data_IF_007107927676
#
_entry.id   IF_007107927676
#
_cell.length_a   1.000
_cell.length_b   1.000
_cell.length_c   1.000
_cell.angle_alpha   90.00
_cell.angle_beta   90.00
_cell.angle_gamma   90.00
#
_symmetry.space_group_name_H-M   'P 1'
#
loop_
_entity.id
_entity.type
_entity.pdbx_description
1 polymer ?
#
# COMPACT_ATOMS: atom_id res chain seq x y z
N UNK A 1 22.36 20.59 -18.82
CA UNK A 1 21.47 20.98 -17.31
C UNK A 1 21.60 19.66 -16.50
N UNK A 2 22.29 19.47 -15.70
CA UNK A 2 21.57 18.25 -14.90
C UNK A 2 20.87 18.65 -13.51
N UNK A 3 19.35 18.43 -13.92
CA UNK A 3 18.35 18.39 -13.53
C UNK A 3 18.89 17.25 -11.92
N UNK A 4 18.64 18.35 -10.90
CA UNK A 4 18.97 17.41 -9.65
C UNK A 4 18.15 16.56 -9.50
N UNK A 5 18.77 15.38 -9.75
CA UNK A 5 17.81 13.91 -9.76
C UNK A 5 17.68 13.33 -8.44
N UNK A 6 16.96 13.67 -7.54
CA UNK A 6 16.85 13.09 -6.17
C UNK A 6 16.24 11.70 -5.91
N UNK A 7 17.66 10.93 -5.48
CA UNK A 7 17.80 9.48 -5.28
C UNK A 7 15.89 9.51 -5.31
N UNK A 8 15.81 7.64 -5.50
CA UNK A 8 14.26 7.02 -5.91
C UNK A 8 13.93 6.84 -4.59
N UNK A 9 15.15 7.11 -3.03
CA UNK A 9 14.27 6.77 -1.78
C UNK A 9 13.74 7.89 -1.77
N UNK A 10 14.58 9.29 -1.92
CA UNK A 10 14.02 10.75 -1.61
C UNK A 10 12.39 11.09 -1.95
N UNK A 11 12.48 10.55 -3.52
CA UNK A 11 11.11 10.49 -3.93
C UNK A 11 9.61 9.73 -3.58
N UNK A 12 10.24 8.53 -3.09
CA UNK A 12 9.53 7.46 -2.27
C UNK A 12 9.01 7.98 -0.96
N UNK A 13 10.24 9.07 -0.03
CA UNK A 13 9.61 9.51 1.11
C UNK A 13 9.05 10.71 0.90
N UNK A 14 9.11 11.20 -0.80
CA UNK A 14 7.86 12.52 -0.75
C UNK A 14 6.78 11.97 -0.90
N UNK A 15 6.65 10.95 -1.94
CA UNK A 15 5.17 10.43 -2.23
C UNK A 15 4.55 9.84 -1.00
N UNK A 16 5.39 9.42 0.10
CA UNK A 16 4.67 8.70 1.37
C UNK A 16 4.24 10.35 2.38
N UNK A 17 4.73 11.31 2.15
CA UNK A 17 4.54 12.87 2.54
C UNK A 17 3.06 13.28 1.99
N UNK A 18 2.75 13.13 0.80
CA UNK A 18 2.08 13.77 0.40
C UNK A 18 0.90 12.82 0.58
N UNK A 19 0.76 12.03 0.44
CA UNK A 19 -0.13 10.28 0.84
C UNK A 19 -0.55 10.19 2.33
N UNK A 20 -0.14 11.07 3.08
CA UNK A 20 -0.18 10.84 4.53
C UNK A 20 -1.70 11.26 5.10
N UNK A 21 -2.62 12.06 4.25
CA UNK A 21 -3.39 12.33 4.94
C UNK A 21 -4.31 11.44 4.31
N UNK A 22 -4.50 10.62 3.20
CA UNK A 22 -5.08 9.91 3.06
C UNK A 22 -4.78 8.23 3.25
N UNK A 23 -3.71 8.08 3.62
CA UNK A 23 -2.95 6.89 4.59
C UNK A 23 -3.92 6.65 6.15
N UNK A 24 -3.99 8.05 6.56
CA UNK A 24 -4.70 8.16 7.92
C UNK A 24 -6.49 7.97 7.57
N UNK A 25 -7.03 8.25 6.99
CA UNK A 25 -8.63 8.12 6.49
C UNK A 25 -8.32 7.00 5.89
N UNK A 26 -7.42 5.98 5.59
CA UNK A 26 -8.12 4.45 4.82
C UNK A 26 -7.50 3.48 5.96
N UNK A 27 -8.30 2.91 6.09
CA UNK A 27 -8.08 0.94 6.79
C UNK A 27 -7.16 0.27 6.05
N UNK A 28 -7.49 0.41 4.97
CA UNK A 28 -6.55 -0.82 4.22
C UNK A 28 -6.57 -0.09 2.89
N UNK A 29 -5.38 -0.27 1.86
CA UNK A 29 -5.48 -0.15 0.45
C UNK A 29 -4.32 -0.81 0.13
N UNK A 30 -3.72 0.20 -1.29
CA UNK A 30 -2.71 0.09 -2.03
C UNK A 30 -2.12 1.17 -2.34
N UNK A 31 -0.82 1.41 -2.26
CA UNK A 31 -0.07 2.51 -2.69
C UNK A 31 0.47 2.60 -3.58
N UNK A 32 0.32 2.86 -4.69
CA UNK A 32 0.73 3.03 -6.60
C UNK A 32 2.00 3.49 -6.80
N UNK A 33 3.02 3.20 -7.24
CA UNK A 33 4.23 4.50 -7.61
C UNK A 33 4.52 3.85 -8.71
N UNK A 34 4.67 4.76 -9.44
CA UNK A 34 5.03 4.18 -11.02
C UNK A 34 6.35 4.96 -11.38
N UNK A 35 7.57 4.09 -11.96
CA UNK A 35 8.69 4.46 -11.99
C UNK A 35 9.51 4.35 -13.53
N UNK A 36 9.57 5.35 -13.66
CA UNK A 36 10.85 5.04 -15.12
C UNK A 36 12.00 5.95 -15.17
N UNK A 37 12.94 5.30 -15.59
CA UNK A 37 14.40 5.85 -15.11
C UNK A 37 15.17 6.08 -13.96
N UNK A 38 14.67 5.16 -13.13
CA UNK A 38 14.66 5.94 -11.78
C UNK A 38 13.78 6.86 -10.99
N UNK A 39 13.35 7.45 -11.89
CA UNK A 39 12.21 8.76 -11.36
C UNK A 39 10.82 8.03 -11.41
N UNK A 40 10.26 8.53 -10.48
CA UNK A 40 8.52 8.85 -9.83
C UNK A 40 7.71 9.22 -10.85
N UNK A 41 7.47 8.83 -11.94
CA UNK A 41 5.92 9.69 -12.99
C UNK A 41 4.29 10.02 -11.99
N UNK A 42 4.05 8.93 -11.50
CA UNK A 42 2.72 9.06 -11.05
C UNK A 42 2.40 8.20 -9.69
N UNK A 43 1.91 8.32 -8.74
CA UNK A 43 1.45 7.83 -7.42
C UNK A 43 0.35 8.21 -7.31
N UNK A 44 -0.30 7.32 -6.18
CA UNK A 44 -2.00 7.40 -5.47
C UNK A 44 -1.88 6.25 -4.88
N UNK A 45 -2.96 5.89 -4.02
CA UNK A 45 -3.37 5.25 -2.66
C UNK A 45 -5.04 4.65 -3.71
N UNK A 46 -4.90 3.73 -4.11
CA UNK A 46 -6.58 3.13 -4.19
C UNK A 46 -6.62 2.20 -2.81
N UNK A 47 -8.03 2.70 -2.49
CA UNK A 47 -8.82 1.99 -1.25
C UNK A 47 -9.33 1.02 -1.56
N UNK A 48 -9.03 -0.42 -0.14
CA UNK A 48 -10.16 -1.45 -0.36
C UNK A 48 -11.56 -1.15 -1.13
N UNK A 49 -12.46 -1.88 -0.99
CA UNK A 49 -13.71 -1.29 -1.30
C UNK A 49 -14.28 -1.17 0.59
N UNK A 50 -14.86 -0.40 0.48
CA UNK A 50 -15.87 0.36 1.49
C UNK A 50 -16.82 -0.65 2.09
N UNK A 51 -16.91 -1.44 2.64
CA UNK A 51 -17.83 -2.35 2.96
C UNK A 51 -19.56 -1.63 3.29
N UNK A 52 -20.82 -1.91 3.07
CA UNK A 52 -21.97 -1.36 3.32
C UNK A 52 -22.23 -2.30 3.84
N UNK A 53 -23.77 -2.23 5.10
CA UNK A 53 -24.77 -3.28 5.64
C UNK A 53 -26.29 -2.47 5.25
N UNK A 54 -26.49 -2.80 4.85
CA UNK A 54 -28.56 -2.78 4.98
C UNK A 54 -28.42 -1.00 4.49
N UNK A 55 -27.93 -0.48 3.10
CA UNK A 55 -27.49 0.47 2.74
C UNK A 55 -26.84 1.36 3.20
N UNK A 56 -26.70 1.13 4.67
CA UNK A 56 -25.63 2.12 5.11
C UNK A 56 -24.04 1.98 5.30
N UNK A 57 -23.26 2.87 5.25
CA UNK A 57 -21.77 2.65 5.29
C UNK A 57 -21.80 2.49 6.29
N UNK A 58 -20.98 1.43 7.22
CA UNK A 58 -20.69 1.72 8.56
C UNK A 58 -19.50 2.84 8.21
N UNK A 59 -19.34 3.28 9.63
CA UNK A 59 -18.32 4.24 9.86
C UNK A 59 -17.30 4.52 9.36
N UNK A 60 -15.88 5.16 8.50
CA UNK A 60 -15.07 4.73 7.92
C UNK A 60 -13.49 4.50 9.47
N UNK A 61 -13.56 3.59 8.77
CA UNK A 61 -12.54 3.12 9.62
C UNK A 61 -11.23 3.63 9.89
N UNK A 62 -10.99 3.87 11.41
CA UNK A 62 -9.35 5.13 11.49
C UNK A 62 -8.38 4.25 10.35
N UNK A 63 -7.53 4.77 9.80
CA UNK A 63 -6.61 4.33 8.82
C UNK A 63 -5.57 4.35 9.64
N UNK A 64 -4.45 4.20 8.98
CA UNK A 64 -3.35 4.71 10.04
C UNK A 64 -3.09 5.33 11.00
N UNK A 65 -1.83 5.17 11.86
CA UNK A 65 -1.78 6.47 12.77
C UNK A 65 -0.36 7.16 12.24
N UNK A 66 -0.14 8.35 12.20
CA UNK A 66 1.18 9.45 11.81
C UNK A 66 2.09 8.39 12.49
N UNK A 67 2.53 7.87 13.26
CA UNK A 67 3.60 6.78 13.66
C UNK A 67 3.50 5.83 12.62
N UNK A 68 2.35 4.74 12.29
CA UNK A 68 2.10 3.86 11.67
C UNK A 68 2.71 4.37 10.22
N UNK A 69 2.11 5.51 9.56
CA UNK A 69 2.52 6.11 8.38
C UNK A 69 4.37 6.60 8.18
N UNK A 70 4.73 6.53 9.27
CA UNK A 70 6.23 7.04 9.39
C UNK A 70 6.65 5.61 9.02
N UNK A 71 6.39 4.95 10.12
CA UNK A 71 7.21 2.99 10.38
C UNK A 71 6.42 3.03 8.23
N UNK A 72 5.59 2.96 7.67
CA UNK A 72 5.12 2.85 6.42
C UNK A 72 5.86 3.32 5.64
N UNK A 73 6.49 4.38 5.61
CA UNK A 73 7.38 4.90 4.87
C UNK A 73 9.08 4.60 5.09
N UNK A 74 9.16 4.42 6.22
CA UNK A 74 10.71 4.25 6.57
C UNK A 74 10.59 2.45 5.86
N UNK A 75 9.84 1.44 5.84
CA UNK A 75 8.90 0.15 5.40
C UNK A 75 9.49 0.50 3.69
N UNK A 76 9.01 1.31 3.10
CA UNK A 76 8.96 1.74 1.41
C UNK A 76 10.08 1.89 1.33
N UNK A 77 10.82 3.36 1.67
CA UNK A 77 12.42 3.40 1.33
C UNK A 77 13.55 2.09 1.47
N UNK A 78 13.22 1.43 2.38
CA UNK A 78 14.03 0.14 2.84
C UNK A 78 13.64 -1.25 2.23
N UNK A 79 12.96 -1.47 1.36
CA UNK A 79 12.11 -2.32 0.49
C UNK A 79 12.91 -1.90 -0.70
N UNK A 80 13.41 -0.78 -1.23
CA UNK A 80 14.12 -0.31 -2.47
C UNK A 80 15.25 -1.09 -2.29
N UNK A 81 15.87 -1.55 -1.54
CA UNK A 81 17.35 -2.38 -1.54
C UNK A 81 17.09 -3.92 -1.81
N UNK A 82 15.86 -4.24 -2.39
CA UNK A 82 15.44 -5.79 -3.00
C UNK A 82 15.53 -5.99 -4.20
N UNK A 83 15.48 -4.86 -4.75
CA UNK A 83 15.24 -4.40 -6.38
C UNK A 83 16.82 -4.87 -6.77
N UNK A 84 17.02 -5.59 -7.84
CA UNK A 84 18.47 -5.93 -8.33
C UNK A 84 17.94 -5.66 -9.83
N UNK A 85 18.89 -4.58 -10.43
CA UNK A 85 19.01 -4.67 -12.12
C UNK A 85 16.89 -3.79 -12.39
N UNK A 86 16.69 -3.08 -11.80
CA UNK A 86 15.15 -2.71 -11.65
C UNK A 86 15.11 -1.48 -12.36
N UNK A 87 14.89 -1.10 -13.41
CA UNK A 87 15.22 0.57 -13.41
C UNK A 87 13.98 1.43 -13.95
N UNK A 88 12.60 0.65 -13.94
CA UNK A 88 11.20 0.95 -14.86
C UNK A 88 10.39 -0.13 -13.78
N UNK A 89 8.83 0.41 -13.92
CA UNK A 89 8.11 -0.17 -13.86
C UNK A 89 7.34 0.26 -12.76
N UNK A 90 6.30 -0.58 -12.40
CA UNK A 90 5.66 -0.19 -10.70
C UNK A 90 5.71 -0.93 -9.42
N UNK A 91 5.79 -0.20 -7.90
CA UNK A 91 5.83 -0.76 -6.89
C UNK A 91 4.74 -0.60 -6.50
N UNK A 92 4.18 -1.77 -5.77
CA UNK A 92 2.59 -1.48 -5.00
C UNK A 92 2.69 -1.83 -3.71
N UNK A 93 2.22 -0.93 -2.83
CA UNK A 93 2.49 -1.00 -1.26
C UNK A 93 0.90 -1.38 -0.90
N UNK A 94 0.85 -2.95 -0.42
CA UNK A 94 -0.55 -3.29 -0.09
C UNK A 94 -0.65 -3.15 1.46
N UNK A 95 -1.72 -2.42 2.17
CA UNK A 95 -1.59 -2.30 3.51
C UNK A 95 -3.00 -2.75 4.09
N UNK A 96 -3.21 -2.92 5.58
CA UNK A 96 -4.61 -3.36 6.11
C UNK A 96 -4.09 -2.70 8.09
N UNK A 97 -5.13 -1.84 8.07
CA UNK A 97 -4.98 -2.02 10.02
C UNK A 97 -5.57 -2.91 10.55
N UNK A 98 -5.90 -2.98 11.33
CA UNK A 98 -6.44 -4.20 12.58
C UNK A 98 -7.09 -3.64 13.88
N UNK A 99 -7.73 -2.57 13.38
CA UNK A 99 -8.33 -2.26 14.96
C UNK A 99 -8.43 -2.44 15.99
N UNK A 100 -9.14 -3.71 16.04
CA UNK A 100 -8.99 -4.42 17.64
C UNK A 100 -7.38 -4.72 17.95
N UNK A 101 -6.58 -4.78 16.97
CA UNK A 101 -5.43 -4.99 17.81
C UNK A 101 -4.17 -4.03 18.14
N UNK A 102 -4.90 -2.83 17.75
CA UNK A 102 -4.02 -1.96 17.04
C UNK A 102 -2.46 -1.99 15.90
N UNK A 103 -2.79 -3.13 15.32
CA UNK A 103 -1.83 -3.50 14.43
C UNK A 103 -2.13 -3.20 13.00
N UNK A 104 -0.94 -3.07 12.71
CA UNK A 104 -1.10 -3.32 10.37
C UNK A 104 -0.10 -3.82 10.26
N UNK A 105 -0.50 -4.59 8.81
CA UNK A 105 -0.06 -5.27 7.89
C UNK A 105 0.78 -4.19 6.66
N UNK A 106 2.00 -4.76 6.06
CA UNK A 106 2.20 -4.06 4.66
C UNK A 106 2.67 -5.32 3.84
N UNK A 107 2.54 -5.08 2.20
CA UNK A 107 3.15 -6.07 1.55
C UNK A 107 4.16 -5.31 0.07
N UNK A 108 4.78 -6.10 -0.24
CA UNK A 108 5.47 -4.93 -1.57
C UNK A 108 5.26 -5.43 -2.58
N UNK A 109 5.30 -5.22 -3.84
CA UNK A 109 5.30 -6.23 -5.11
C UNK A 109 5.89 -5.10 -6.31
N UNK A 110 6.97 -5.41 -6.71
CA UNK A 110 7.64 -4.90 -8.18
C UNK A 110 6.67 -5.81 -9.27
N UNK A 111 6.53 -4.78 -10.17
CA UNK A 111 6.13 -5.05 -11.68
C UNK A 111 6.80 -4.64 -12.50
N UNK A 112 8.10 -5.06 -13.00
CA UNK A 112 8.99 -4.78 -14.07
C UNK A 112 7.77 -3.81 -14.90
N UNK A 113 6.82 -4.20 -15.37
CA UNK A 113 5.73 -4.01 -17.02
C UNK A 113 5.34 -3.00 -16.48
N UNK A 114 5.57 -1.47 -17.02
CA UNK A 114 5.18 -0.50 -16.41
C UNK A 114 3.29 -0.37 -16.88
N UNK A 115 2.69 -1.31 -17.90
CA UNK A 115 1.18 -1.28 -17.91
C UNK A 115 0.42 -2.38 -17.17
N UNK A 116 1.29 -3.14 -16.45
CA UNK A 116 0.39 -4.43 -15.99
C UNK A 116 -0.55 -3.85 -14.56
N UNK A 117 -0.76 -2.86 -14.09
CA UNK A 117 -1.39 -2.36 -13.37
C UNK A 117 -3.24 -2.23 -13.60
N UNK A 118 -3.46 -2.72 -15.09
CA UNK A 118 -4.83 -3.07 -15.22
C UNK A 118 -5.09 -4.96 -15.29
N UNK A 119 -4.09 -5.29 -15.03
CA UNK A 119 -4.29 -6.57 -14.68
C UNK A 119 -4.96 -7.50 -14.10
N UNK A 120 -4.50 -7.21 -13.13
CA UNK A 120 -5.09 -8.38 -11.64
C UNK A 120 -5.74 -7.92 -11.00
N UNK A 121 -7.20 -6.68 -11.31
CA UNK A 121 -7.09 -6.05 -10.35
C UNK A 121 -8.65 -6.72 -9.48
N UNK A 122 -9.08 -7.94 -9.34
CA UNK A 122 -9.79 -8.71 -8.86
C UNK A 122 -9.23 -7.97 -7.32
N UNK A 123 -10.52 -7.55 -6.25
CA UNK A 123 -10.32 -7.81 -4.97
C UNK A 123 -11.08 -9.28 -4.46
N UNK A 124 -9.78 -10.14 -4.23
CA UNK A 124 -10.15 -11.38 -3.51
C UNK A 124 -10.22 -11.23 -1.89
N UNK A 125 -10.98 -11.27 -1.47
CA UNK A 125 -11.65 -11.27 -0.05
C UNK A 125 -10.76 -11.75 0.47
N UNK A 126 -9.61 -12.00 1.56
CA UNK A 126 -9.25 -12.54 2.26
C UNK A 126 -9.87 -13.83 2.84
N UNK A 127 -10.02 -14.76 2.76
CA UNK A 127 -11.17 -15.77 3.73
C UNK A 127 -10.29 -15.66 5.11
N UNK A 128 -11.52 -15.53 5.93
CA UNK A 128 -11.28 -15.54 7.42
C UNK A 128 -10.86 -16.85 7.67
N UNK A 129 -9.90 -17.29 8.23
CA UNK A 129 -9.97 -18.39 8.90
C UNK A 129 -10.78 -19.01 9.59
N UNK A 130 -11.93 -19.77 9.42
CA UNK A 130 -12.92 -19.98 9.56
C UNK A 130 -11.81 -21.48 11.34
N UNK A 131 -12.05 -21.14 12.16
CA UNK A 131 -11.74 -21.66 13.72
C UNK A 131 -13.24 -22.96 13.32
N UNK A 132 -12.10 -24.19 12.82
CA UNK A 132 -12.98 -25.75 13.02
C UNK A 132 -13.20 -25.51 14.45
N UNK A 133 -14.36 -25.45 14.68
CA UNK A 133 -14.85 -26.22 15.84
C UNK A 133 -14.84 -27.55 15.57
N UNK A 134 -13.37 -27.95 16.39
CA UNK A 134 -13.87 -29.24 16.59
C UNK A 134 -14.37 -29.93 17.65
N UNK A 135 -15.40 -30.22 17.32
CA UNK A 135 -16.19 -30.98 18.19
C UNK A 135 -15.35 -32.37 18.89
N UNK A 136 -15.38 -32.81 20.26
CA UNK A 136 -15.07 -33.94 20.57
C UNK A 136 -16.35 -34.18 21.84
N UNK A 137 -16.75 -35.71 20.97
CA UNK A 137 -17.40 -36.02 21.87
C UNK A 137 -16.73 -36.83 22.61
#
# INVERSE_FOLDING_TARGET
MEVNSLSLARQVDFVFRQLEGELTNAAAGTVLIHIRNNAVGKFGLRHHPIETKDGKIQGCEKGLTREQVQAFRQMAIEALKYRKDWTHGEILYDFSVRPSSNSWSASILYESNYNMAAWNNRYVPQARPQHMFREYV
#
